data_IF_792885534265
#
_entry.id   IF_792885534265
#
_cell.length_a   1.000
_cell.length_b   1.000
_cell.length_c   1.000
_cell.angle_alpha   90.00
_cell.angle_beta   90.00
_cell.angle_gamma   90.00
#
_symmetry.space_group_name_H-M   'P 1'
#
loop_
_entity.id
_entity.type
_entity.pdbx_description
1 polymer ?
#
# COMPACT_ATOMS: atom_id res chain seq x y z
N UNK A 1 15.07 -12.50 11.30
CA UNK A 1 13.64 -12.28 10.94
C UNK A 1 14.18 -10.24 10.62
N UNK A 2 14.26 -9.82 9.59
CA UNK A 2 14.68 -8.50 9.62
C UNK A 2 13.59 -7.69 10.14
N UNK A 3 13.71 -6.97 11.33
CA UNK A 3 12.42 -5.90 11.99
C UNK A 3 12.10 -4.64 10.80
N UNK A 4 11.59 -4.00 10.03
CA UNK A 4 12.32 -3.44 9.21
C UNK A 4 10.85 -2.29 9.76
N UNK A 5 9.97 -3.01 10.02
CA UNK A 5 8.89 -1.97 10.79
C UNK A 5 8.20 -2.59 11.97
N UNK A 6 7.47 -1.90 12.69
CA UNK A 6 6.15 -2.07 13.82
C UNK A 6 4.88 -0.97 12.76
N UNK A 7 4.23 -2.50 13.11
CA UNK A 7 2.42 -1.76 12.48
C UNK A 7 1.47 -1.73 13.89
N UNK A 8 1.24 -0.66 13.95
CA UNK A 8 0.22 -0.84 15.50
C UNK A 8 -0.62 -0.11 14.82
N UNK A 9 -2.51 -1.06 14.69
CA UNK A 9 -3.14 -0.79 14.69
C UNK A 9 -4.66 -0.36 15.68
N UNK A 10 -5.40 0.67 14.89
CA UNK A 10 -6.28 1.00 15.61
C UNK A 10 -7.12 -0.40 16.82
N UNK A 11 -7.65 0.79 17.72
CA UNK A 11 -8.71 -0.45 18.13
C UNK A 11 -10.01 -1.12 17.35
N UNK A 12 -9.75 -2.23 17.52
CA UNK A 12 -10.72 -3.37 16.98
C UNK A 12 -10.61 -4.07 15.78
N UNK A 13 -8.64 -4.00 15.59
CA UNK A 13 -8.09 -4.76 14.25
C UNK A 13 -6.58 -5.55 15.54
N UNK A 14 -6.33 -6.62 14.90
CA UNK A 14 -5.69 -7.47 15.17
C UNK A 14 -4.15 -8.04 13.98
N UNK A 15 -2.91 -7.12 14.40
CA UNK A 15 -2.20 -8.37 14.16
C UNK A 15 -2.26 -9.55 14.00
N UNK A 16 -1.47 -9.95 12.95
CA UNK A 16 -1.59 -11.50 12.76
C UNK A 16 0.25 -11.74 13.41
N UNK A 17 0.15 -13.30 14.02
CA UNK A 17 1.00 -13.78 14.29
C UNK A 17 1.86 -14.12 13.03
N UNK A 18 2.93 -14.36 13.27
CA UNK A 18 4.11 -15.03 11.85
C UNK A 18 3.36 -16.21 11.19
N UNK A 19 2.74 -17.42 11.80
CA UNK A 19 2.02 -18.59 11.52
C UNK A 19 0.71 -18.07 10.59
N UNK A 20 -0.18 -17.45 11.66
CA UNK A 20 -1.16 -16.60 10.74
C UNK A 20 -1.16 -15.68 9.44
N UNK A 21 -0.24 -15.19 9.27
CA UNK A 21 0.43 -14.17 8.22
C UNK A 21 0.54 -15.37 7.19
N UNK A 22 1.38 -15.87 7.33
CA UNK A 22 1.93 -16.94 6.28
C UNK A 22 0.98 -17.92 5.90
N UNK A 23 -0.10 -18.31 6.53
CA UNK A 23 -1.35 -19.13 6.41
C UNK A 23 -2.11 -17.79 5.42
N UNK A 24 -2.77 -16.80 6.46
CA UNK A 24 -3.36 -15.57 5.41
C UNK A 24 -2.48 -15.59 3.69
N UNK A 25 -1.41 -15.03 3.77
CA UNK A 25 -0.79 -15.08 2.42
C UNK A 25 -0.92 -15.78 1.28
N UNK A 26 -0.65 -17.14 2.01
CA UNK A 26 -1.03 -18.29 0.59
C UNK A 26 -2.32 -18.84 0.49
N UNK A 27 -3.33 -18.45 1.56
CA UNK A 27 -5.04 -18.51 1.49
C UNK A 27 -5.60 -17.42 0.64
N UNK A 28 -4.98 -16.15 0.63
CA UNK A 28 -5.77 -15.25 -0.04
C UNK A 28 -4.45 -14.06 -0.69
N UNK A 29 -3.37 -14.15 -0.88
CA UNK A 29 -2.53 -13.39 -1.49
C UNK A 29 -1.79 -14.05 -2.42
N UNK A 30 -1.58 -15.54 -3.03
CA UNK A 30 -1.06 -15.73 -4.36
C UNK A 30 0.46 -16.44 -3.62
N UNK A 31 0.78 -16.22 -2.52
CA UNK A 31 2.48 -16.06 -2.16
C UNK A 31 3.48 -14.81 -2.76
N UNK A 32 2.87 -13.84 -2.19
CA UNK A 32 3.66 -12.32 -2.10
C UNK A 32 4.51 -12.05 -1.13
N UNK A 33 5.49 -11.90 -1.23
CA UNK A 33 7.14 -11.98 -0.53
C UNK A 33 7.28 -10.95 0.57
N UNK A 34 7.24 -9.73 -0.15
CA UNK A 34 7.54 -8.42 0.58
C UNK A 34 6.71 -8.00 1.59
N UNK A 35 5.46 -8.77 2.29
CA UNK A 35 4.76 -8.42 3.11
C UNK A 35 4.94 -8.79 4.99
N UNK A 36 5.50 -7.88 5.37
CA UNK A 36 5.73 -7.36 6.87
C UNK A 36 4.89 -7.96 7.58
N UNK A 37 3.35 -7.48 7.50
CA UNK A 37 2.59 -7.31 9.13
C UNK A 37 0.90 -7.49 8.02
N UNK A 38 0.18 -8.58 8.50
CA UNK A 38 -1.29 -8.50 7.93
C UNK A 38 -1.76 -8.39 9.15
N UNK A 39 -2.90 -7.38 9.29
CA UNK A 39 -3.84 -7.36 10.22
C UNK A 39 -5.84 -7.02 9.75
N UNK A 40 -5.95 -7.54 10.56
CA UNK A 40 -7.67 -8.37 10.57
C UNK A 40 -8.76 -7.55 11.82
N UNK A 41 -9.58 -7.06 11.00
CA UNK A 41 -10.63 -6.38 12.21
C UNK A 41 -10.92 -7.67 12.94
N UNK A 42 -11.61 -7.37 14.23
CA UNK A 42 -12.09 -8.06 15.55
C UNK A 42 -12.91 -9.06 14.65
N UNK A 43 -12.77 -10.56 14.27
CA UNK A 43 -14.06 -11.00 13.94
C UNK A 43 -14.24 -11.04 12.41
N UNK A 44 -13.24 -10.73 11.82
CA UNK A 44 -13.28 -10.49 10.44
C UNK A 44 -12.79 -11.87 9.74
N UNK A 45 -13.27 -12.08 8.44
CA UNK A 45 -13.24 -13.33 8.38
C UNK A 45 -12.22 -13.18 6.64
N UNK A 46 -11.43 -11.97 6.86
CA UNK A 46 -10.25 -12.02 5.58
C UNK A 46 -10.49 -10.97 4.18
N UNK A 47 -12.15 -10.68 4.38
CA UNK A 47 -12.63 -10.19 3.55
C UNK A 47 -12.24 -8.62 2.86
N UNK A 48 -12.09 -8.43 4.56
CA UNK A 48 -11.32 -6.62 4.67
C UNK A 48 -10.30 -7.02 5.72
N UNK A 49 -9.11 -6.55 5.34
CA UNK A 49 -7.42 -6.37 6.04
C UNK A 49 -6.81 -5.19 5.56
N UNK A 50 -5.46 -5.69 6.60
CA UNK A 50 -4.61 -3.86 6.33
C UNK A 50 -3.22 -5.17 6.25
N UNK A 51 -2.47 -4.87 5.29
CA UNK A 51 -1.22 -5.26 4.92
C UNK A 51 -0.23 -4.06 4.93
N UNK A 52 1.15 -4.32 5.90
CA UNK A 52 2.38 -3.90 5.67
C UNK A 52 3.46 -4.54 4.53
N UNK A 53 3.79 -3.66 3.70
CA UNK A 53 4.56 -4.15 3.01
C UNK A 53 6.28 -3.09 3.04
N UNK A 54 7.55 -3.81 2.47
CA UNK A 54 8.14 -2.70 2.33
C UNK A 54 8.72 -2.97 0.57
N UNK A 55 9.33 -1.97 0.34
CA UNK A 55 9.71 -1.46 -0.67
C UNK A 55 11.10 -1.06 -0.92
N UNK A 56 11.90 -1.63 -1.59
CA UNK A 56 13.05 -1.36 -1.75
C UNK A 56 13.71 -0.76 -3.22
N UNK A 57 13.55 0.92 -3.08
CA UNK A 57 13.18 1.45 -3.87
C UNK A 57 14.56 2.38 -4.08
N UNK A 58 15.39 2.13 -3.11
CA UNK A 58 16.51 3.57 -2.36
C UNK A 58 15.82 4.76 -2.50
N UNK A 59 16.61 5.52 -1.97
CA UNK A 59 15.67 7.02 -1.55
C UNK A 59 15.30 7.82 -2.55
N UNK A 60 14.08 7.83 -2.36
CA UNK A 60 12.98 9.11 -3.21
C UNK A 60 13.34 10.79 -2.51
N UNK A 61 13.67 11.46 -3.42
CA UNK A 61 13.33 12.54 -3.45
C UNK A 61 11.95 13.19 -3.25
N UNK A 62 11.51 13.80 -1.71
CA UNK A 62 10.04 14.68 -1.45
C UNK A 62 9.41 15.40 -2.11
N UNK A 63 10.72 16.51 -2.93
CA UNK A 63 10.56 17.54 -3.01
C UNK A 63 9.39 18.04 -4.19
N UNK A 64 9.38 16.80 -4.68
CA UNK A 64 8.49 16.81 -6.56
C UNK A 64 7.10 16.36 -5.91
N UNK A 65 6.31 17.71 -6.28
CA UNK A 65 4.86 17.35 -5.89
C UNK A 65 3.93 16.46 -6.88
N UNK A 66 3.07 15.96 -5.79
CA UNK A 66 2.58 14.84 -6.73
C UNK A 66 0.86 15.10 -7.21
N UNK A 67 1.15 14.82 -8.68
CA UNK A 67 0.17 15.00 -9.54
C UNK A 67 -1.10 14.08 -9.70
N UNK A 68 -2.09 14.41 -9.14
CA UNK A 68 -2.78 13.31 -9.28
C UNK A 68 -3.60 12.72 -10.64
N UNK A 69 -3.44 13.05 -11.77
CA UNK A 69 -3.59 13.36 -12.81
C UNK A 69 -2.81 11.86 -13.59
N UNK A 70 -1.36 12.26 -12.89
CA UNK A 70 -0.46 11.39 -13.80
C UNK A 70 -0.05 9.68 -12.85
N UNK A 71 -0.84 9.81 -11.04
CA UNK A 71 -0.98 9.05 -10.67
C UNK A 71 -2.40 8.45 -11.06
N UNK A 72 -3.44 8.87 -11.44
CA UNK A 72 -4.67 8.09 -11.87
C UNK A 72 -4.37 7.46 -13.16
N UNK A 73 -3.38 8.24 -14.42
CA UNK A 73 -3.48 7.69 -15.29
C UNK A 73 -2.75 6.44 -14.74
N UNK A 74 -1.42 6.18 -14.49
CA UNK A 74 -0.80 4.99 -14.17
C UNK A 74 -1.38 4.09 -13.31
N UNK A 75 -2.37 4.12 -12.55
CA UNK A 75 -3.30 3.27 -11.95
C UNK A 75 -4.07 2.52 -13.09
N UNK A 76 -4.58 2.98 -13.70
CA UNK A 76 -5.44 3.04 -15.22
C UNK A 76 -4.24 1.97 -16.01
N UNK A 77 -3.22 1.97 -16.38
CA UNK A 77 -2.57 1.55 -17.53
C UNK A 77 -2.02 0.03 -16.48
N UNK A 78 -1.85 0.12 -14.85
CA UNK A 78 -1.59 -1.31 -14.07
C UNK A 78 -2.64 -2.14 -14.41
N UNK A 79 -4.19 -1.69 -14.00
CA UNK A 79 -5.24 -2.30 -13.98
C UNK A 79 -5.56 -2.76 -15.72
N UNK A 80 -5.15 -2.18 -16.67
CA UNK A 80 -5.41 -2.61 -18.29
C UNK A 80 -4.27 -3.96 -17.97
N UNK A 81 -3.23 -3.63 -17.63
CA UNK A 81 -2.52 -4.92 -17.55
C UNK A 81 -3.08 -6.32 -17.08
N UNK A 82 -3.13 -6.07 -15.32
CA UNK A 82 -3.56 -7.07 -14.81
C UNK A 82 -4.56 -7.40 -15.63
N UNK A 83 -5.80 -6.48 -16.35
CA UNK A 83 -6.97 -7.41 -16.39
C UNK A 83 -6.69 -8.83 -17.96
N UNK A 84 -5.26 -8.18 -18.39
CA UNK A 84 -4.76 -8.54 -19.63
C UNK A 84 -4.28 -9.94 -19.17
N UNK A 85 -3.28 -9.69 -18.19
CA UNK A 85 -2.48 -10.92 -17.72
C UNK A 85 -3.69 -12.20 -17.07
N UNK A 86 -4.61 -11.11 -16.54
CA UNK A 86 -5.85 -12.32 -15.56
C UNK A 86 -6.74 -12.79 -16.18
N UNK A 87 -6.81 -12.50 -17.56
CA UNK A 87 -7.86 -12.70 -18.82
C UNK A 87 -9.08 -12.06 -18.42
N UNK A 88 -8.87 -11.25 -17.59
CA UNK A 88 -10.73 -10.55 -17.44
C UNK A 88 -10.68 -9.91 -18.82
N UNK A 89 -11.94 -9.96 -19.17
CA UNK A 89 -13.04 -9.11 -19.93
C UNK A 89 -13.68 -9.02 -19.37
N UNK A 90 -14.84 -7.72 -19.80
CA UNK A 90 -16.13 -7.70 -20.07
C UNK A 90 -16.80 -6.62 -18.55
N UNK A 91 -17.05 -7.88 -18.02
CA UNK A 91 -18.16 -7.52 -16.73
C UNK A 91 -17.25 -8.12 -15.62
N UNK A 92 -16.01 -8.96 -15.62
CA UNK A 92 -15.06 -9.20 -15.07
C UNK A 92 -13.96 -8.44 -14.56
N UNK A 93 -13.75 -7.71 -15.09
CA UNK A 93 -12.36 -6.31 -15.60
C UNK A 93 -12.65 -5.54 -13.96
N UNK A 94 -11.25 -5.35 -13.75
CA UNK A 94 -10.84 -4.79 -12.47
C UNK A 94 -11.34 -2.96 -13.27
N UNK A 95 -12.29 -2.09 -12.72
CA UNK A 95 -12.04 -1.21 -13.31
C UNK A 95 -11.64 0.05 -12.49
N UNK A 96 -10.79 1.01 -12.44
CA UNK A 96 -10.77 2.30 -11.61
C UNK A 96 -12.45 3.25 -12.12
N UNK A 97 -12.16 3.85 -10.84
CA UNK A 97 -13.75 4.37 -10.37
C UNK A 97 -13.08 5.95 -9.52
N UNK A 98 -12.70 6.23 -8.85
CA UNK A 98 -12.37 7.94 -8.28
C UNK A 98 -11.32 7.43 -7.68
N UNK A 99 -10.49 8.00 -6.94
CA UNK A 99 -9.44 8.87 -5.68
C UNK A 99 -10.75 8.85 -5.00
N UNK A 100 -10.34 8.36 -3.63
CA UNK A 100 -11.59 8.05 -2.07
C UNK A 100 -10.35 8.17 -1.06
N UNK A 101 -9.16 9.24 -0.37
CA UNK A 101 -9.28 10.51 -0.96
C UNK A 101 -8.56 10.51 -2.41
N UNK A 102 -8.24 11.66 -2.81
CA UNK A 102 -6.93 12.19 -3.87
C UNK A 102 -5.80 11.80 -3.06
N UNK A 103 -4.54 12.13 -3.66
CA UNK A 103 -3.43 11.18 -3.11
C UNK A 103 -2.60 13.02 -2.25
N UNK A 104 -2.73 12.66 -1.01
CA UNK A 104 -2.34 13.88 -0.67
C UNK A 104 -0.39 13.82 0.48
N UNK A 105 0.38 14.19 0.04
CA UNK A 105 1.75 14.05 0.61
C UNK A 105 1.56 14.94 2.01
N UNK A 106 2.06 14.28 3.12
CA UNK A 106 2.27 15.49 4.47
C UNK A 106 4.45 15.10 4.52
N UNK A 107 4.55 16.19 4.44
CA UNK A 107 5.92 16.45 4.51
C UNK A 107 6.31 16.30 6.47
N UNK A 108 5.59 16.61 7.33
CA UNK A 108 6.10 16.02 8.68
C UNK A 108 5.80 14.88 8.92
N UNK A 109 5.20 13.68 8.07
CA UNK A 109 5.14 12.15 8.51
C UNK A 109 5.63 11.63 7.55
N UNK A 110 6.36 12.82 6.54
CA UNK A 110 6.90 12.01 5.02
C UNK A 110 6.19 10.80 4.15
N UNK A 111 4.98 10.63 4.67
CA UNK A 111 4.04 10.27 4.04
C UNK A 111 2.57 10.58 3.29
N UNK A 112 2.61 9.32 1.81
CA UNK A 112 1.59 9.78 1.09
C UNK A 112 0.43 8.69 1.77
N UNK A 113 -1.13 9.44 1.70
CA UNK A 113 -1.81 9.03 2.21
C UNK A 113 -2.81 8.96 0.60
N UNK A 114 -3.60 8.61 0.23
CA UNK A 114 -4.66 7.97 -0.92
C UNK A 114 -5.90 7.09 -0.76
N UNK A 115 -6.89 7.07 -1.54
CA UNK A 115 -7.45 6.01 -1.59
C UNK A 115 -7.78 5.68 -3.07
N UNK A 116 -8.15 4.37 -3.44
CA UNK A 116 -8.55 4.04 -4.97
C UNK A 116 -10.10 3.31 -4.70
N UNK A 117 -11.57 3.95 -4.87
CA UNK A 117 -12.16 2.99 -5.42
C UNK A 117 -12.21 2.59 -6.99
N UNK A 118 -12.63 1.28 -6.65
CA UNK A 118 -12.71 0.19 -8.11
C UNK A 118 -13.97 -0.48 -8.02
N UNK A 119 -14.33 -1.28 -9.24
CA UNK A 119 -15.02 -1.95 -9.25
C UNK A 119 -14.56 -3.57 -9.90
N UNK A 120 -14.90 -4.60 -9.05
CA UNK A 120 -14.00 -5.97 -9.68
C UNK A 120 -15.89 -6.68 -10.31
N UNK A 121 -15.56 -6.46 -11.20
CA UNK A 121 -17.04 -6.40 -11.53
C UNK A 121 -18.21 -5.90 -12.01
N UNK A 122 -19.09 -5.75 -11.22
CA UNK A 122 -20.33 -5.14 -10.63
C UNK A 122 -19.93 -4.77 -8.92
N UNK A 123 -19.09 -5.50 -8.24
CA UNK A 123 -18.94 -5.37 -7.06
C UNK A 123 -17.94 -3.86 -6.55
N UNK A 124 -18.09 -3.18 -5.38
CA UNK A 124 -17.14 -1.89 -5.11
C UNK A 124 -16.02 -2.66 -4.56
N UNK A 125 -14.99 -1.90 -4.96
CA UNK A 125 -13.76 -2.45 -4.00
C UNK A 125 -13.16 -1.04 -3.68
N UNK A 126 -12.34 -0.65 -2.31
CA UNK A 126 -12.25 0.58 -1.81
C UNK A 126 -10.38 0.08 -1.58
N UNK A 127 -9.77 0.59 -1.60
CA UNK A 127 -7.85 0.06 -1.71
C UNK A 127 -7.74 2.03 -1.23
N UNK A 128 -7.23 1.67 0.44
CA UNK A 128 -7.01 3.24 1.31
C UNK A 128 -5.25 2.49 1.34
N UNK A 129 -4.58 3.45 0.90
CA UNK A 129 -2.86 3.64 0.89
C UNK A 129 -2.41 4.86 2.19
N UNK A 130 -1.03 4.36 2.93
CA UNK A 130 -0.48 4.83 3.41
C UNK A 130 0.60 4.48 3.04
N UNK A 131 1.64 5.58 2.62
CA UNK A 131 2.98 5.21 2.12
C UNK A 131 3.62 6.07 2.90
N UNK A 132 4.67 5.40 3.53
CA UNK A 132 6.02 6.67 4.21
C UNK A 132 7.52 5.83 4.06
N UNK A 133 7.95 6.93 3.52
CA UNK A 133 9.24 7.04 3.10
C UNK A 133 10.30 6.98 3.82
N UNK A 134 11.16 6.05 3.65
CA UNK A 134 12.17 5.42 4.40
C UNK A 134 13.89 5.89 3.62
N UNK A 135 14.81 5.63 3.92
CA UNK A 135 15.99 5.99 3.77
C UNK A 135 16.58 5.42 2.68
N UNK A 136 16.07 4.24 2.28
CA UNK A 136 16.09 2.86 1.40
C UNK A 136 15.17 2.35 0.18
N UNK A 137 13.63 3.32 0.17
CA UNK A 137 12.63 2.32 -0.03
C UNK A 137 11.24 3.11 0.64
N UNK A 138 10.42 2.53 0.82
CA UNK A 138 9.09 3.14 1.46
C UNK A 138 8.03 1.63 2.23
N UNK A 139 7.95 2.04 3.55
CA UNK A 139 6.86 1.04 3.87
C UNK A 139 5.27 1.20 3.56
N UNK A 140 4.44 0.83 2.51
CA UNK A 140 3.39 0.74 2.00
C UNK A 140 2.06 0.19 3.04
N UNK A 141 1.12 0.67 3.89
CA UNK A 141 -0.02 0.23 4.37
C UNK A 141 -0.92 0.45 3.19
N UNK A 142 -1.31 -0.82 2.95
CA UNK A 142 -2.82 -1.30 2.24
C UNK A 142 -4.33 -1.25 2.98
N UNK A 143 -5.21 -0.88 3.40
CA UNK A 143 -6.27 -1.91 3.77
C UNK A 143 -7.24 -2.29 2.38
N UNK A 144 -7.56 -3.22 2.64
CA UNK A 144 -8.55 -3.67 1.77
C UNK A 144 -9.97 -4.42 1.85
N UNK A 145 -10.62 -3.21 0.98
CA UNK A 145 -12.20 -3.49 1.53
C UNK A 145 -13.02 -3.06 0.26
N UNK A 146 -14.63 -3.08 1.31
CA UNK A 146 -15.56 -1.68 0.37
C UNK A 146 -15.77 -0.55 0.93
N UNK A 147 -16.59 -0.01 0.11
CA UNK A 147 -16.94 1.59 0.79
C UNK A 147 -17.84 1.61 2.08
N UNK A 148 -18.57 0.06 2.01
CA UNK A 148 -19.41 0.05 2.98
C UNK A 148 -18.40 -0.52 4.49
N UNK A 149 -17.26 -0.76 4.19
CA UNK A 149 -16.82 -1.09 5.66
C UNK A 149 -16.22 -0.22 6.50
N UNK A 150 -16.63 0.93 5.85
CA UNK A 150 -16.22 2.35 7.12
C UNK A 150 -14.55 2.40 6.99
N UNK A 151 -13.52 1.62 6.08
CA UNK A 151 -12.12 1.70 6.28
C UNK A 151 -11.23 2.96 6.34
N UNK A 152 -10.65 3.57 7.27
CA UNK A 152 -9.78 4.65 7.80
C UNK A 152 -8.34 4.25 7.95
N UNK A 153 -8.03 5.05 7.14
CA UNK A 153 -6.09 5.19 7.64
C UNK A 153 -6.05 5.76 8.89
N UNK A 154 -6.90 6.47 10.03
CA UNK A 154 -6.79 6.92 11.21
C UNK A 154 -6.40 6.20 12.19
N UNK A 155 -5.31 6.57 12.88
CA UNK A 155 -5.51 5.60 14.21
C UNK A 155 -4.27 4.70 14.20
N UNK A 156 -4.40 4.32 12.63
CA UNK A 156 -2.92 3.33 12.09
C UNK A 156 -1.33 4.39 11.71
N UNK A 157 -0.27 3.61 13.02
CA UNK A 157 0.95 3.73 13.14
C UNK A 157 1.99 2.91 12.55
N UNK A 158 2.87 3.31 12.12
CA UNK A 158 3.77 2.67 11.32
C UNK A 158 5.10 3.03 11.78
N UNK A 159 6.05 2.05 12.92
CA UNK A 159 7.44 2.98 13.36
C UNK A 159 8.42 1.80 12.42
N UNK A 160 8.94 2.57 11.21
CA UNK A 160 10.18 2.05 11.35
C UNK A 160 11.50 1.96 12.40
N UNK A 161 12.11 0.79 11.77
CA UNK A 161 13.28 0.59 12.87
C UNK A 161 14.64 2.40 12.32
N UNK A 162 15.25 3.04 13.79
CA UNK A 162 15.65 3.81 13.45
C UNK A 162 16.98 4.22 12.61
N UNK A 163 17.41 3.00 12.14
CA UNK A 163 18.40 3.20 10.68
C UNK A 163 18.01 3.48 9.68
N UNK A 164 16.75 2.99 8.91
CA UNK A 164 15.86 3.09 8.17
C UNK A 164 15.16 4.43 8.08
N UNK A 165 14.85 5.31 8.79
CA UNK A 165 14.31 6.47 8.90
C UNK A 165 14.93 7.39 7.63
N UNK A 166 13.70 8.28 7.12
CA UNK A 166 13.89 9.02 5.79
C UNK A 166 15.44 10.21 6.06
N UNK A 167 15.35 10.52 7.15
CA UNK A 167 16.53 11.66 7.91
C UNK A 167 18.05 10.95 7.97
N UNK A 168 17.82 9.67 7.65
CA UNK A 168 19.48 8.77 7.56
C UNK A 168 19.81 8.49 6.81
N UNK A 169 19.20 9.01 5.83
CA UNK A 169 19.90 8.76 3.96
C UNK A 169 21.26 9.41 4.10
N UNK A 170 22.20 8.93 3.69
CA UNK A 170 23.61 9.20 3.28
C UNK A 170 24.12 9.62 1.99
N UNK A 171 24.18 10.64 1.65
CA UNK A 171 24.38 10.58 -0.06
C UNK A 171 25.71 9.68 -0.47
N UNK A 172 26.76 9.20 0.15
CA UNK A 172 27.50 8.72 -0.04
C UNK A 172 28.02 7.00 0.14
N UNK A 173 26.73 6.60 0.64
CA UNK A 173 26.54 5.38 0.87
C UNK A 173 25.29 4.26 0.10
N UNK A 174 24.17 5.64 0.44
CA UNK A 174 22.60 4.83 -0.03
C UNK A 174 22.26 5.24 -1.57
N UNK A 175 21.92 4.13 -1.87
CA UNK A 175 21.29 4.48 -3.14
C UNK A 175 20.18 5.48 -3.32
N UNK A 176 20.29 6.04 -4.17
CA UNK A 176 18.60 6.99 -4.65
C UNK A 176 18.45 5.86 -5.83
N UNK A 177 16.88 6.59 -6.11
CA UNK A 177 15.79 5.69 -6.63
C UNK A 177 16.28 6.29 -7.88
N UNK A 178 15.64 5.30 -8.79
CA UNK A 178 15.88 5.76 -10.14
C UNK A 178 14.31 6.27 -10.55
N UNK A 179 13.29 6.53 -9.74
CA UNK A 179 12.23 7.21 -9.98
C UNK A 179 11.87 8.31 -9.28
N UNK A 180 10.50 8.70 -9.46
CA UNK A 180 10.07 9.98 -8.58
C UNK A 180 9.04 9.44 -7.70
N UNK A 181 8.62 9.70 -6.79
CA UNK A 181 7.73 9.49 -5.39
C UNK A 181 6.26 8.95 -6.81
N UNK A 182 6.02 9.48 -7.67
CA UNK A 182 4.98 8.67 -8.48
C UNK A 182 5.18 7.57 -8.77
N UNK A 183 6.52 7.63 -9.53
CA UNK A 183 6.66 5.95 -9.73
C UNK A 183 6.58 5.02 -8.49
N UNK A 184 6.73 5.61 -7.46
CA UNK A 184 7.34 4.47 -6.26
C UNK A 184 5.39 4.28 -5.93
N UNK A 185 4.56 5.59 -6.22
CA UNK A 185 2.95 5.20 -6.01
C UNK A 185 2.32 3.60 -7.06
N UNK A 186 2.96 4.06 -7.97
CA UNK A 186 2.62 3.60 -9.59
C UNK A 186 2.99 1.54 -9.26
N UNK A 187 3.95 1.21 -8.06
CA UNK A 187 4.41 0.20 -7.70
C UNK A 187 3.62 -0.72 -6.87
N UNK A 188 2.07 0.29 -6.53
CA UNK A 188 1.56 -0.55 -5.60
C UNK A 188 0.09 -1.64 -6.30
N UNK A 189 0.90 -2.81 -6.28
CA UNK A 189 -0.32 -3.93 -6.65
C UNK A 189 -1.70 -3.82 -6.35
N UNK A 190 -2.86 -3.60 -6.90
CA UNK A 190 -4.02 -3.69 -6.49
C UNK A 190 -4.91 -5.66 -6.11
N UNK A 191 -5.13 -5.34 -4.84
CA UNK A 191 -5.41 -6.21 -4.54
C UNK A 191 -6.97 -6.58 -4.24
#
# INVERSE_FOLDING_TARGET
MNDIATLTPPKGWKVLSESEKQRFINEHLGGVDDIIAIALPDGGNGSVFAQLSYRPAGYVDDNIPIDPTRVRQGISEDLDMLNQESGLAGNEAVRWKSFAPAPKYDSASRCVEYGVELSIGQEPALNLYKMCLLRNGALVLTLVGTPADGLSLQGWRITPQDNLRYERFDPHSDPRAEGTLINLLLMNRFI
#
